data_IF_985184904473
#
_entry.id   IF_985184904473
#
_cell.length_a   1.000
_cell.length_b   1.000
_cell.length_c   1.000
_cell.angle_alpha   90.00
_cell.angle_beta   90.00
_cell.angle_gamma   90.00
#
_symmetry.space_group_name_H-M   'P 1'
#
loop_
_entity.id
_entity.type
_entity.pdbx_description
1 polymer ?
#
# COMPACT_ATOMS: atom_id res chain seq x y z
N UNK A 1 -2.58 -25.93 8.29
CA UNK A 1 -3.03 -25.21 9.07
C UNK A 1 -1.50 -24.20 10.32
N UNK A 2 -0.83 -24.45 10.17
CA UNK A 2 0.86 -23.53 10.56
C UNK A 2 1.00 -23.09 9.55
N UNK A 3 1.36 -22.99 8.33
CA UNK A 3 2.29 -22.55 7.28
C UNK A 3 1.08 -21.23 6.79
N UNK A 4 -0.43 -21.57 6.83
CA UNK A 4 -1.17 -20.39 6.50
C UNK A 4 -1.34 -18.99 7.60
N UNK A 5 -1.11 -19.44 8.82
CA UNK A 5 -0.72 -18.71 9.74
C UNK A 5 0.05 -17.38 9.71
N UNK A 6 1.29 -18.53 9.51
CA UNK A 6 2.66 -17.60 8.96
C UNK A 6 2.46 -16.26 7.81
N UNK A 7 1.80 -16.87 7.02
CA UNK A 7 1.74 -15.96 5.28
C UNK A 7 0.58 -14.81 6.42
N UNK A 8 -0.41 -15.01 7.35
CA UNK A 8 -1.33 -13.80 7.30
C UNK A 8 -0.72 -13.41 8.56
N UNK A 9 0.51 -13.66 9.68
CA UNK A 9 1.37 -12.83 9.92
C UNK A 9 2.20 -12.26 9.39
N UNK A 10 3.19 -12.83 8.09
CA UNK A 10 3.56 -12.17 7.49
C UNK A 10 3.07 -10.44 6.36
N UNK A 11 1.54 -10.86 6.33
CA UNK A 11 0.63 -9.95 5.70
C UNK A 11 0.70 -9.02 6.91
N UNK A 12 0.87 -9.22 8.47
CA UNK A 12 0.25 -8.36 9.11
C UNK A 12 -0.75 -7.72 9.34
N UNK A 13 -1.80 -8.16 9.25
CA UNK A 13 -2.91 -7.99 9.36
C UNK A 13 -3.51 -6.94 10.20
N UNK A 14 -2.90 -6.60 11.35
CA UNK A 14 -2.97 -5.20 11.99
C UNK A 14 -2.27 -3.83 11.53
N UNK A 15 -2.11 -4.13 10.18
CA UNK A 15 -1.58 -2.75 9.95
C UNK A 15 -2.27 -2.53 8.27
N UNK A 16 -3.28 -3.09 8.41
CA UNK A 16 -4.55 -3.37 7.40
C UNK A 16 -5.55 -2.00 7.41
N UNK A 17 -5.88 -2.01 8.86
CA UNK A 17 -6.86 -0.49 9.18
C UNK A 17 -6.31 0.49 8.23
N UNK A 18 -4.79 0.92 8.76
CA UNK A 18 -4.01 1.76 8.71
C UNK A 18 -4.33 2.13 7.04
N UNK A 19 -3.97 1.33 6.46
CA UNK A 19 -3.91 1.52 4.88
C UNK A 19 -5.17 1.61 3.96
N UNK A 20 -6.43 0.91 4.73
CA UNK A 20 -7.48 1.79 4.13
C UNK A 20 -8.13 2.98 4.62
N UNK A 21 -7.39 3.50 5.90
CA UNK A 21 -8.10 4.04 6.18
C UNK A 21 -8.10 5.76 5.37
N UNK A 22 -7.17 6.18 5.06
CA UNK A 22 -7.30 7.12 3.74
C UNK A 22 -8.53 6.59 2.51
N UNK A 23 -8.30 5.74 2.07
CA UNK A 23 -9.77 5.70 0.92
C UNK A 23 -10.70 5.38 1.46
N UNK A 24 -11.19 5.35 2.75
CA UNK A 24 -12.59 5.29 3.96
C UNK A 24 -12.90 6.63 3.76
N UNK A 25 -11.26 8.00 4.19
CA UNK A 25 -11.93 9.45 4.35
C UNK A 25 -12.29 10.12 3.34
N UNK A 26 -11.63 9.48 1.97
CA UNK A 26 -11.39 10.13 0.91
C UNK A 26 -12.74 9.59 0.04
N UNK A 27 -13.21 8.33 0.20
CA UNK A 27 -14.78 8.06 -0.37
C UNK A 27 -15.87 8.83 0.52
N UNK A 28 -15.65 8.80 1.76
CA UNK A 28 -16.73 9.63 2.62
C UNK A 28 -16.97 10.83 2.42
N UNK A 29 -15.66 11.75 1.96
CA UNK A 29 -15.99 13.02 1.09
C UNK A 29 -16.49 12.90 -0.40
N UNK A 30 -16.56 12.08 -0.79
CA UNK A 30 -16.97 12.00 -2.76
C UNK A 30 -18.25 11.28 -2.44
N UNK A 31 -18.56 10.97 -1.11
CA UNK A 31 -20.13 10.37 -1.17
C UNK A 31 -20.72 11.48 -0.53
N UNK A 32 -20.22 12.43 -0.02
CA UNK A 32 -20.71 13.70 0.76
C UNK A 32 -21.19 14.98 -0.58
N UNK A 33 -19.74 15.00 -1.23
CA UNK A 33 -20.10 15.12 -2.60
C UNK A 33 -20.62 14.96 -3.70
N UNK A 34 -21.78 13.87 -3.73
CA UNK A 34 -22.32 12.99 -4.64
C UNK A 34 -21.76 12.20 -6.05
N UNK A 35 -20.69 12.00 -5.56
CA UNK A 35 -19.65 11.50 -6.37
C UNK A 35 -19.23 10.35 -6.43
N UNK A 36 -19.95 9.43 -5.46
CA UNK A 36 -19.23 7.80 -5.17
C UNK A 36 -20.16 7.15 -5.90
N UNK A 37 -18.93 6.29 -5.84
CA UNK A 37 -19.38 4.76 -6.96
C UNK A 37 -18.63 3.83 -5.83
N UNK A 38 -19.81 2.86 -6.05
CA UNK A 38 -19.46 1.62 -5.32
C UNK A 38 -18.02 0.69 -5.95
N UNK A 39 -18.34 0.66 -7.19
CA UNK A 39 -16.85 -0.53 -7.47
C UNK A 39 -15.49 0.52 -7.49
N UNK A 40 -15.66 1.87 -7.77
CA UNK A 40 -14.40 2.75 -7.60
C UNK A 40 -13.83 2.09 -5.74
N UNK A 41 -14.64 1.64 -4.99
CA UNK A 41 -14.67 2.11 -3.60
C UNK A 41 -14.05 1.03 -3.53
N UNK A 42 -15.09 -0.22 -3.72
CA UNK A 42 -14.29 -1.72 -3.81
C UNK A 42 -12.95 -2.30 -4.21
N UNK A 43 -12.68 -1.91 -5.59
CA UNK A 43 -11.52 -1.78 -5.88
C UNK A 43 -10.27 -1.04 -5.57
N UNK A 44 -10.70 0.29 -4.65
CA UNK A 44 -9.56 0.98 -4.09
C UNK A 44 -9.02 0.45 -2.79
N UNK A 45 -9.72 0.08 -2.34
CA UNK A 45 -9.79 -0.81 -1.33
C UNK A 45 -8.89 -2.05 -0.90
N UNK A 46 -8.99 -3.20 -2.16
CA UNK A 46 -8.11 -3.89 -2.50
C UNK A 46 -7.09 -3.82 -2.96
N UNK A 47 -6.90 -2.55 -4.18
CA UNK A 47 -6.12 -2.21 -4.37
C UNK A 47 -5.00 -1.68 -3.52
N UNK A 48 -5.23 -1.11 -2.61
CA UNK A 48 -4.52 -0.80 -1.25
C UNK A 48 -4.01 -1.74 -0.31
N UNK A 49 -5.20 -2.88 -0.01
CA UNK A 49 -4.64 -3.48 0.77
C UNK A 49 -3.78 -4.62 0.02
N UNK A 50 -3.90 -4.96 -1.22
CA UNK A 50 -2.55 -5.72 -1.72
C UNK A 50 -1.13 -4.85 -2.15
N UNK A 51 -0.97 -3.36 -1.80
CA UNK A 51 -0.07 -2.61 -1.62
C UNK A 51 0.66 -3.15 -0.45
N UNK A 52 -0.39 -2.95 0.76
CA UNK A 52 0.11 -3.03 2.12
C UNK A 52 0.58 -4.31 1.79
N UNK A 53 0.01 -5.37 1.68
CA UNK A 53 0.58 -6.62 1.71
C UNK A 53 2.08 -7.19 0.91
N UNK A 54 1.50 -6.22 -0.26
CA UNK A 54 3.19 -6.67 -0.79
C UNK A 54 4.42 -5.71 -0.25
N UNK A 55 4.55 -4.40 0.45
CA UNK A 55 4.98 -3.84 1.23
C UNK A 55 5.46 -4.40 2.66
N UNK A 56 4.71 -5.48 3.48
CA UNK A 56 4.78 -6.14 4.20
C UNK A 56 5.50 -7.81 4.12
N UNK A 57 5.41 -8.13 3.08
CA UNK A 57 6.01 -9.34 2.66
C UNK A 57 7.53 -8.78 2.09
N UNK A 58 7.59 -7.41 1.50
CA UNK A 58 8.55 -7.30 0.99
C UNK A 58 9.79 -6.89 1.98
N UNK A 59 9.21 -6.27 3.17
CA UNK A 59 9.88 -5.84 4.59
C UNK A 59 10.22 -7.05 5.21
N UNK A 60 9.45 -7.76 5.16
CA UNK A 60 10.06 -9.49 5.95
C UNK A 60 11.05 -10.05 5.41
N UNK A 61 11.20 -10.20 4.09
CA UNK A 61 11.83 -10.64 3.44
C UNK A 61 12.93 -9.74 3.06
N UNK A 62 13.18 -8.64 2.85
CA UNK A 62 14.77 -7.79 3.14
C UNK A 62 15.20 -7.96 4.36
N UNK A 63 14.78 -7.69 5.06
CA UNK A 63 14.75 -7.10 6.83
C UNK A 63 15.86 -8.63 7.07
N UNK A 64 15.08 -10.09 7.30
CA UNK A 64 15.26 -11.63 6.91
C UNK A 64 16.83 -11.75 6.24
N UNK A 65 16.76 -11.29 5.08
CA UNK A 65 18.27 -11.58 4.48
C UNK A 65 19.31 -10.97 4.84
N UNK A 66 18.86 -9.41 5.32
CA UNK A 66 19.45 -8.18 5.55
C UNK A 66 20.34 -9.15 7.36
N UNK A 67 19.86 -9.90 7.79
CA UNK A 67 19.86 -10.35 9.19
C UNK A 67 19.48 -8.99 10.29
N UNK A 68 18.84 -8.46 9.97
CA UNK A 68 18.43 -7.47 10.80
C UNK A 68 17.03 -8.25 11.91
N UNK A 69 16.74 -9.11 11.04
CA UNK A 69 15.26 -9.78 12.35
C UNK A 69 16.68 -11.00 12.86
N UNK A 70 16.99 -10.61 13.73
CA UNK A 70 17.36 -11.44 14.62
C UNK A 70 17.15 -11.91 16.16
N UNK A 71 17.74 -12.85 17.35
CA UNK A 71 17.12 -12.97 18.10
C UNK A 71 16.61 -11.94 19.61
N UNK A 72 17.49 -10.42 19.19
CA UNK A 72 17.18 -9.81 19.84
C UNK A 72 15.84 -8.44 19.52
N UNK A 73 15.60 -9.32 18.63
CA UNK A 73 13.90 -8.47 17.92
C UNK A 73 13.03 -8.05 18.95
N UNK A 74 12.89 -7.11 19.26
CA UNK A 74 11.62 -5.85 19.63
C UNK A 74 10.68 -6.22 19.13
N UNK A 75 9.55 -7.34 18.88
CA UNK A 75 8.31 -7.48 18.47
C UNK A 75 7.92 -9.12 17.32
N UNK A 76 6.93 -8.96 16.79
CA UNK A 76 6.22 -10.34 17.00
C UNK A 76 7.61 -11.42 15.72
N UNK A 77 7.50 -12.10 15.83
CA UNK A 77 8.78 -13.38 15.29
C UNK A 77 7.91 -13.19 13.37
N UNK A 78 9.12 -12.80 12.72
CA UNK A 78 9.14 -12.77 11.43
C UNK A 78 9.37 -14.21 10.50
N UNK A 79 8.36 -14.12 9.36
CA UNK A 79 8.09 -15.47 8.74
C UNK A 79 9.35 -15.97 8.80
N UNK A 80 10.60 -15.43 8.20
CA UNK A 80 11.78 -15.85 7.67
C UNK A 80 12.33 -16.16 9.56
N UNK A 81 12.74 -15.64 9.95
CA UNK A 81 13.16 -15.60 11.48
C UNK A 81 12.46 -16.86 12.27
N UNK A 82 11.33 -17.35 12.03
CA UNK A 82 10.67 -18.21 12.59
C UNK A 82 11.48 -19.72 11.83
N UNK A 83 11.78 -20.01 10.61
CA UNK A 83 12.02 -21.28 9.44
C UNK A 83 10.87 -21.59 9.34
N UNK A 84 9.53 -21.46 9.38
CA UNK A 84 8.66 -21.87 8.48
C UNK A 84 8.01 -21.11 7.05
N UNK A 85 9.12 -20.17 6.77
CA UNK A 85 8.72 -19.91 5.59
C UNK A 85 10.44 -19.75 5.14
N UNK A 86 10.69 -20.34 3.77
CA UNK A 86 11.88 -20.35 2.78
C UNK A 86 12.23 -18.79 2.37
N UNK A 87 13.08 -18.36 2.05
CA UNK A 87 13.15 -16.77 1.56
C UNK A 87 12.98 -16.99 0.05
N UNK A 88 12.72 -18.11 -0.35
CA UNK A 88 12.52 -18.29 -2.15
C UNK A 88 11.02 -17.80 -1.62
N UNK A 89 9.95 -19.23 -1.02
CA UNK A 89 8.85 -19.35 -0.78
C UNK A 89 8.31 -17.73 -0.47
N UNK A 90 8.81 -17.19 0.08
CA UNK A 90 8.55 -15.49 0.45
C UNK A 90 8.89 -14.57 -0.65
N UNK A 91 9.46 -14.80 -1.79
CA UNK A 91 9.97 -13.96 -2.36
C UNK A 91 8.96 -14.33 -3.83
N UNK A 92 8.46 -15.69 -3.99
CA UNK A 92 7.21 -15.82 -4.69
C UNK A 92 6.23 -15.63 -4.32
N UNK A 93 5.62 -14.97 -3.28
CA UNK A 93 4.86 -14.14 -2.44
C UNK A 93 4.84 -13.21 -2.85
N UNK A 94 6.02 -12.39 -3.00
CA UNK A 94 6.30 -11.10 -3.15
C UNK A 94 6.13 -10.73 -4.68
N UNK A 95 6.01 -12.06 -5.13
CA UNK A 95 5.73 -12.05 -7.38
C UNK A 95 4.29 -11.62 -6.98
N UNK A 96 3.69 -12.75 -6.69
CA UNK A 96 1.93 -12.81 -6.73
C UNK A 96 1.56 -11.45 -6.32
N UNK A 97 2.04 -10.89 -5.21
CA UNK A 97 1.48 -9.84 -4.56
C UNK A 97 1.89 -8.52 -5.76
N UNK A 98 3.11 -8.32 -5.92
CA UNK A 98 3.32 -7.72 -7.69
C UNK A 98 1.89 -7.69 -8.59
N UNK A 99 2.30 -8.91 -9.01
CA UNK A 99 0.80 -9.38 -10.15
C UNK A 99 -0.55 -8.63 -9.76
N UNK A 100 -0.97 -9.37 -8.38
CA UNK A 100 -2.31 -8.82 -8.09
C UNK A 100 -2.03 -6.99 -7.67
N UNK A 101 -1.21 -6.73 -7.08
CA UNK A 101 -1.47 -4.80 -7.29
C UNK A 101 -1.45 -4.55 -8.27
N UNK A 102 -0.59 -4.78 -9.71
CA UNK A 102 -1.21 -4.76 -11.00
C UNK A 102 -2.88 -4.10 -12.05
N UNK A 103 -2.84 -6.11 -11.33
CA UNK A 103 -3.97 -6.21 -12.17
C UNK A 103 -5.32 -5.60 -10.84
N UNK A 104 -5.01 -5.41 -9.85
CA UNK A 104 -6.27 -4.49 -9.21
C UNK A 104 -6.25 -2.97 -9.54
N UNK A 105 -4.96 -2.48 -9.68
CA UNK A 105 -4.49 -1.30 -10.12
C UNK A 105 -5.24 -0.86 -11.49
N UNK A 106 -4.76 -1.85 -12.22
CA UNK A 106 -5.52 -1.64 -13.68
C UNK A 106 -6.88 -1.61 -13.95
N UNK A 107 -7.43 -2.34 -12.85
CA UNK A 107 -9.33 -2.13 -13.40
C UNK A 107 -9.49 -0.90 -12.81
N UNK A 108 -8.69 -0.68 -11.31
CA UNK A 108 -9.29 0.57 -10.35
C UNK A 108 -9.15 1.83 -11.76
N UNK A 109 -7.97 1.92 -12.25
CA UNK A 109 -8.05 2.68 -13.32
C UNK A 109 -8.70 3.11 -14.12
N UNK A 110 -8.87 1.66 -14.94
CA UNK A 110 -9.92 1.47 -15.82
C UNK A 110 -11.32 2.58 -15.42
N UNK A 111 -11.74 1.55 -14.26
CA UNK A 111 -13.19 1.96 -13.80
C UNK A 111 -12.94 3.80 -13.51
N UNK A 112 -12.42 3.93 -12.75
CA UNK A 112 -12.17 5.59 -12.51
C UNK A 112 -12.31 6.29 -13.59
N UNK A 113 -11.26 6.09 -14.71
CA UNK A 113 -11.51 7.22 -15.60
C UNK A 113 -11.44 7.27 -17.06
N UNK A 114 -11.41 5.58 -17.41
CA UNK A 114 -11.13 5.22 -18.71
C UNK A 114 -10.59 5.64 -19.63
N UNK A 115 -11.27 5.22 -20.74
CA UNK A 115 -10.30 6.30 -22.11
C UNK A 115 -10.41 7.67 -22.42
N UNK A 116 -11.61 7.67 -21.48
CA UNK A 116 -12.27 9.79 -21.42
C UNK A 116 -11.49 10.34 -20.95
N UNK A 117 -11.04 9.81 -19.55
CA UNK A 117 -9.76 10.77 -18.79
C UNK A 117 -8.59 10.08 -19.11
N UNK A 118 -7.80 10.32 -20.47
CA UNK A 118 -6.50 9.48 -20.66
C UNK A 118 -5.29 10.06 -19.79
N UNK A 119 -5.21 11.01 -19.81
CA UNK A 119 -4.26 12.09 -18.99
C UNK A 119 -4.39 11.37 -17.50
N UNK A 120 -5.51 11.15 -16.62
CA UNK A 120 -5.41 10.86 -15.59
C UNK A 120 -4.99 9.05 -15.62
N UNK A 121 -5.53 8.40 -16.23
CA UNK A 121 -5.19 7.34 -16.59
C UNK A 121 -3.87 7.06 -16.26
N UNK A 122 -3.15 7.42 -17.02
CA UNK A 122 -1.56 7.45 -17.51
C UNK A 122 -0.85 8.52 -16.03
N UNK A 123 -1.05 9.31 -15.42
CA UNK A 123 -1.17 9.83 -13.74
C UNK A 123 -0.92 8.61 -13.16
N UNK A 124 -2.04 8.09 -12.84
CA UNK A 124 -2.72 6.94 -11.53
C UNK A 124 -1.60 5.85 -11.76
N UNK A 125 -1.07 5.23 -13.61
CA UNK A 125 -0.87 4.05 -13.76
C UNK A 125 0.65 4.74 -13.59
N UNK A 126 1.19 5.53 -13.32
CA UNK A 126 2.71 6.30 -12.55
C UNK A 126 2.88 5.79 -11.56
N UNK A 127 1.81 6.55 -10.76
CA UNK A 127 1.43 6.48 -9.36
C UNK A 127 1.77 5.02 -8.89
N UNK A 128 0.58 4.09 -9.08
CA UNK A 128 0.96 2.94 -9.22
C UNK A 128 2.31 2.19 -9.08
N UNK A 129 2.88 2.48 -10.00
CA UNK A 129 4.18 1.68 -10.63
C UNK A 129 5.33 2.13 -9.46
N UNK A 130 5.01 3.71 -8.86
CA UNK A 130 5.62 4.49 -8.24
C UNK A 130 5.24 3.68 -6.83
N UNK A 131 4.17 3.37 -6.59
CA UNK A 131 3.85 2.67 -4.94
C UNK A 131 4.15 1.46 -5.25
N UNK A 132 4.30 0.59 -5.96
CA UNK A 132 4.50 -1.31 -5.87
C UNK A 132 6.00 -1.09 -5.61
N UNK A 133 7.19 0.14 -6.67
CA UNK A 133 8.34 0.19 -6.48
C UNK A 133 9.16 0.71 -5.05
N UNK A 134 8.42 1.88 -4.16
CA UNK A 134 8.52 2.20 -3.04
C UNK A 134 7.72 0.91 -2.17
N UNK A 135 7.14 0.26 -2.30
CA UNK A 135 7.00 -0.85 -1.56
C UNK A 135 7.97 -1.53 -1.41
N UNK A 136 8.69 -2.27 -2.19
CA UNK A 136 9.47 -3.10 -2.30
C UNK A 136 10.93 -2.23 -1.93
N UNK A 137 11.45 -1.03 -2.89
CA UNK A 137 12.47 -0.40 -2.03
C UNK A 137 12.20 0.51 -0.56
N UNK A 138 11.22 -0.15 0.33
CA UNK A 138 11.54 0.75 1.67
C UNK A 138 12.69 -0.15 2.48
N UNK A 139 12.74 -1.37 2.27
CA UNK A 139 13.54 -2.43 2.62
C UNK A 139 14.58 -3.20 2.00
N UNK A 140 14.36 -3.57 0.62
CA UNK A 140 15.09 -4.62 -0.50
C UNK A 140 16.11 -3.89 -1.28
N UNK A 141 17.16 -3.90 -1.23
CA UNK A 141 18.06 -3.40 -1.58
C UNK A 141 19.26 -2.51 -1.27
N UNK A 142 20.44 -2.19 -1.82
CA UNK A 142 21.63 -1.37 -0.99
C UNK A 142 20.90 -0.07 -0.98
N UNK A 143 19.87 0.48 -2.02
CA UNK A 143 19.83 1.96 -1.88
C UNK A 143 18.09 2.16 -0.65
N UNK A 144 17.80 0.88 -0.41
CA UNK A 144 16.72 0.93 0.77
C UNK A 144 16.41 2.29 1.51
N UNK A 145 15.34 2.92 0.87
CA UNK A 145 14.94 4.22 1.47
C UNK A 145 14.71 4.58 3.07
N UNK A 146 14.02 3.50 3.71
CA UNK A 146 14.19 3.02 4.75
C UNK A 146 14.95 3.47 6.04
N UNK A 147 15.85 2.77 5.34
CA UNK A 147 17.31 2.70 6.06
C UNK A 147 18.26 4.13 5.98
N UNK A 148 17.65 5.01 5.46
CA UNK A 148 18.02 6.18 4.61
C UNK A 148 17.41 7.27 5.39
N UNK A 149 16.81 7.75 6.24
CA UNK A 149 16.39 8.56 7.30
C UNK A 149 14.69 8.89 6.26
N UNK A 150 14.48 8.57 5.42
CA UNK A 150 13.46 8.87 4.56
C UNK A 150 12.34 8.67 4.63
N UNK A 151 12.00 7.71 5.40
CA UNK A 151 10.71 6.48 5.97
C UNK A 151 9.66 7.26 6.02
N UNK A 152 9.85 8.24 6.92
CA UNK A 152 8.57 8.81 7.69
C UNK A 152 7.99 9.77 6.66
N UNK A 153 8.95 10.51 5.59
CA UNK A 153 8.30 11.51 4.37
C UNK A 153 7.64 11.02 3.60
N UNK A 154 8.02 9.36 3.10
CA UNK A 154 7.60 8.42 2.11
C UNK A 154 5.62 7.98 3.08
N UNK A 155 6.06 7.68 4.23
CA UNK A 155 4.52 7.02 4.51
C UNK A 155 3.98 8.34 4.50
N UNK A 156 4.20 9.66 4.91
CA UNK A 156 3.38 10.89 5.34
C UNK A 156 2.82 10.95 3.50
N UNK A 157 3.36 10.87 2.88
CA UNK A 157 2.82 11.07 0.88
C UNK A 157 2.19 9.54 0.88
N UNK A 158 2.58 8.67 1.04
CA UNK A 158 1.62 6.97 0.40
C UNK A 158 0.50 7.60 1.68
N UNK A 159 0.44 7.08 2.36
CA UNK A 159 -0.73 6.79 3.42
C UNK A 159 -1.53 8.46 3.68
N UNK A 160 -0.76 9.43 3.64
CA UNK A 160 -1.79 11.03 4.31
C UNK A 160 -2.28 11.09 2.45
N UNK A 161 -1.55 12.21 1.71
CA UNK A 161 -1.31 12.71 0.49
C UNK A 161 -2.39 11.64 -0.69
N UNK A 162 -1.82 10.56 -1.02
CA UNK A 162 -2.20 9.88 -2.09
C UNK A 162 -3.19 9.32 -1.74
N UNK A 163 -3.05 8.97 -0.35
CA UNK A 163 -4.58 8.13 0.05
C UNK A 163 -5.62 8.57 -0.29
N UNK A 164 -5.70 10.16 0.42
CA UNK A 164 -6.82 10.68 0.91
C UNK A 164 -7.20 10.89 -0.26
N UNK A 165 -6.66 12.45 -0.47
CA UNK A 165 -6.75 13.06 -2.14
C UNK A 165 -7.11 12.21 -3.34
N UNK A 166 -5.63 11.03 -4.03
CA UNK A 166 -5.95 9.88 -4.44
C UNK A 166 -7.08 9.68 -4.65
N UNK A 167 -7.54 8.98 -3.55
CA UNK A 167 -9.02 8.33 -3.50
C UNK A 167 -10.21 9.34 -3.58
N UNK A 168 -10.27 10.71 -2.89
CA UNK A 168 -11.28 11.23 -3.19
C UNK A 168 -11.45 12.10 -5.12
N UNK A 169 -10.26 11.64 -5.88
CA UNK A 169 -9.75 12.47 -7.04
C UNK A 169 -10.04 10.93 -8.25
N UNK A 170 -9.97 9.91 -7.24
CA UNK A 170 -10.40 8.36 -8.32
C UNK A 170 -12.22 8.84 -8.57
N UNK A 171 -13.02 9.23 -7.88
CA UNK A 171 -14.65 9.40 -7.38
C UNK A 171 -14.93 10.53 -8.25
N UNK A 172 -14.32 11.91 -7.94
CA UNK A 172 -14.55 13.29 -8.02
C UNK A 172 -13.84 13.87 -9.80
N UNK A 173 -12.82 13.69 -9.89
CA UNK A 173 -11.87 13.65 -11.36
C UNK A 173 -11.02 14.97 -10.94
N UNK A 174 -11.70 15.68 -9.89
CA UNK A 174 -11.05 17.11 -8.90
C UNK A 174 -10.47 17.44 -7.63
N UNK A 175 -9.90 18.11 -7.07
CA UNK A 175 -9.19 18.27 -6.04
C UNK A 175 -10.52 19.18 -5.14
N UNK A 176 -10.75 18.86 -4.19
CA UNK A 176 -11.70 19.68 -3.07
C UNK A 176 -10.65 19.74 -1.89
N UNK A 177 -10.52 21.24 -1.41
CA UNK A 177 -9.99 21.73 -0.07
C UNK A 177 -10.12 20.92 1.02
N UNK A 178 -11.39 20.64 0.75
CA UNK A 178 -12.13 19.64 2.15
C UNK A 178 -11.36 18.42 2.77
N UNK A 179 -10.49 17.98 1.41
CA UNK A 179 -9.44 16.76 1.44
C UNK A 179 -7.93 16.58 2.35
N UNK A 180 -7.53 18.28 2.24
CA UNK A 180 -6.45 18.35 2.24
C UNK A 180 -6.02 18.16 4.01
N UNK A 181 -6.78 19.06 5.19
CA UNK A 181 -6.22 18.71 6.36
C UNK A 181 -6.80 17.38 6.70
N UNK A 182 -7.80 16.69 6.54
CA UNK A 182 -7.84 14.85 6.19
C UNK A 182 -6.42 14.08 5.96
N UNK A 183 -6.27 14.23 4.92
CA UNK A 183 -4.53 13.97 4.23
C UNK A 183 -3.70 14.13 5.37
N UNK A 184 -3.46 15.38 5.77
CA UNK A 184 -1.85 15.62 6.55
C UNK A 184 -2.77 14.89 7.98
N UNK A 185 -3.65 14.99 8.59
CA UNK A 185 -3.94 14.28 9.45
C UNK A 185 -3.37 12.98 9.36
N UNK A 186 -3.78 12.18 8.51
CA UNK A 186 -3.65 10.48 8.26
C UNK A 186 -2.52 10.50 8.24
N UNK A 187 -1.66 11.19 7.45
CA UNK A 187 -0.31 11.36 6.76
C UNK A 187 0.62 11.29 8.07
N UNK A 188 0.43 12.27 9.41
CA UNK A 188 0.97 12.45 10.40
C UNK A 188 0.93 11.26 11.21
N UNK A 189 -0.76 10.45 11.49
CA UNK A 189 -0.70 9.31 12.02
C UNK A 189 -0.33 8.76 11.78
N UNK A 190 -0.06 7.97 10.41
CA UNK A 190 0.94 6.83 10.13
C UNK A 190 2.93 6.78 10.74
N UNK A 191 2.94 8.21 10.60
CA UNK A 191 4.50 8.56 10.71
C UNK A 191 5.22 8.32 12.08
#
# INVERSE_FOLDING_TARGET
MEKFKVWLSAIRLRTLPLSISGIIIGASFAHYNGFFDLEIFLFAILTTLSFQALSNLANDYGDGIKGTDNEDRIGPVRAIQSGKLTPEELYDGIKVSILLSIGLSFILIMKAFGVHNFLYSVIFFVLAIIAILSSIRYTVGRSAYGYRGFGDGFVFIFFGLLSVIGSYFLFAKQIDHIVILPAIAIGLLST
#
